data_IF_707066308641
#
_entry.id   IF_707066308641
#
_cell.length_a   1.000
_cell.length_b   1.000
_cell.length_c   1.000
_cell.angle_alpha   90.00
_cell.angle_beta   90.00
_cell.angle_gamma   90.00
#
_symmetry.space_group_name_H-M   'P 1'
#
loop_
_entity.id
_entity.type
_entity.pdbx_description
1 polymer ?
#
# COMPACT_ATOMS: atom_id res chain seq x y z
N UNK A 1 -23.91 -23.17 -33.05
CA UNK A 1 -24.71 -23.97 -31.94
C UNK A 1 -24.24 -22.78 -30.54
N UNK A 2 -24.68 -21.86 -29.85
CA UNK A 2 -24.18 -20.78 -29.34
C UNK A 2 -24.67 -21.72 -27.64
N UNK A 3 -23.54 -22.24 -26.95
CA UNK A 3 -23.93 -22.46 -25.71
C UNK A 3 -23.81 -21.11 -25.04
N UNK A 4 -25.00 -20.79 -24.42
CA UNK A 4 -25.12 -19.52 -23.49
C UNK A 4 -24.78 -19.76 -22.05
N UNK A 5 -23.67 -19.90 -21.49
CA UNK A 5 -23.83 -20.31 -20.22
C UNK A 5 -23.88 -18.93 -18.69
N UNK A 6 -25.14 -19.28 -18.49
CA UNK A 6 -25.59 -18.60 -17.96
C UNK A 6 -25.34 -18.48 -16.64
N UNK A 7 -24.38 -17.43 -15.76
CA UNK A 7 -23.75 -17.72 -14.57
C UNK A 7 -24.55 -17.20 -13.80
N UNK A 8 -25.18 -18.53 -12.87
CA UNK A 8 -26.33 -17.77 -11.59
C UNK A 8 -25.66 -17.07 -10.61
N UNK A 9 -26.02 -15.98 -10.71
CA UNK A 9 -25.14 -15.02 -9.16
C UNK A 9 -26.39 -15.52 -8.06
N UNK A 10 -25.68 -16.41 -7.18
CA UNK A 10 -26.36 -16.59 -5.96
C UNK A 10 -27.00 -14.89 -5.42
N UNK A 11 -27.81 -14.76 -4.93
CA UNK A 11 -28.09 -13.89 -4.46
C UNK A 11 -27.72 -13.97 -2.48
N UNK A 12 -26.96 -12.82 -2.28
CA UNK A 12 -26.65 -13.26 -1.28
C UNK A 12 -27.69 -12.76 -0.33
N UNK A 13 -28.25 -13.51 1.11
CA UNK A 13 -29.21 -13.19 1.79
C UNK A 13 -29.01 -11.70 2.44
N UNK A 14 -28.04 -11.12 2.78
CA UNK A 14 -27.96 -9.80 2.99
C UNK A 14 -27.65 -8.84 1.97
N UNK A 15 -28.70 -7.62 2.23
CA UNK A 15 -28.96 -6.29 1.39
C UNK A 15 -27.28 -5.12 1.79
N UNK A 16 -27.06 -4.95 0.89
CA UNK A 16 -25.65 -4.25 0.59
C UNK A 16 -25.41 -3.01 2.31
N UNK A 17 -26.52 -2.46 2.32
CA UNK A 17 -27.02 -2.09 3.63
C UNK A 17 -26.10 -2.57 4.86
N UNK A 18 -27.17 -3.93 4.97
CA UNK A 18 -26.57 -4.77 5.83
C UNK A 18 -25.15 -5.23 6.37
N UNK A 19 -24.44 -5.22 4.80
CA UNK A 19 -23.28 -5.84 4.68
C UNK A 19 -22.14 -4.48 5.07
N UNK A 20 -22.66 -3.61 5.10
CA UNK A 20 -21.46 -1.69 5.19
C UNK A 20 -22.29 -1.75 7.12
N UNK A 21 -23.27 -2.02 7.39
CA UNK A 21 -23.85 -1.82 8.80
C UNK A 21 -22.85 -3.12 9.47
N UNK A 22 -23.05 -4.00 9.12
CA UNK A 22 -22.18 -5.55 9.91
C UNK A 22 -20.43 -5.28 9.65
N UNK A 23 -20.39 -4.50 8.44
CA UNK A 23 -18.49 -4.23 8.87
C UNK A 23 -18.42 -3.55 9.27
N UNK A 24 -18.88 -1.95 9.18
CA UNK A 24 -18.82 -1.36 10.24
C UNK A 24 -18.61 -1.72 12.17
N UNK A 25 -19.78 -2.10 12.56
CA UNK A 25 -19.66 -2.44 13.51
C UNK A 25 -18.83 -3.74 13.49
N UNK A 26 -18.38 -4.71 12.91
CA UNK A 26 -17.33 -5.64 13.12
C UNK A 26 -16.03 -4.98 13.48
N UNK A 27 -15.54 -4.01 12.31
CA UNK A 27 -14.45 -2.86 12.80
C UNK A 27 -14.32 -2.39 13.83
N UNK A 28 -15.51 -1.76 14.44
CA UNK A 28 -15.47 -0.62 15.78
C UNK A 28 -15.19 -1.89 16.67
N UNK A 29 -16.44 -2.69 17.08
CA UNK A 29 -16.42 -3.67 18.16
C UNK A 29 -15.24 -4.62 18.13
N UNK A 30 -14.15 -5.06 17.29
CA UNK A 30 -13.16 -5.86 17.33
C UNK A 30 -12.17 -4.91 17.54
N UNK A 31 -11.64 -3.54 16.61
CA UNK A 31 -10.87 -2.66 16.89
C UNK A 31 -9.16 -2.63 16.62
N UNK A 32 -9.30 -3.52 15.45
CA UNK A 32 -7.79 -3.78 14.84
C UNK A 32 -7.21 -2.64 14.49
N UNK A 33 -5.70 -2.37 15.15
CA UNK A 33 -4.92 -1.80 14.53
C UNK A 33 -4.20 -2.17 12.83
N UNK A 34 -4.45 -3.19 12.75
CA UNK A 34 -4.44 -3.30 10.97
C UNK A 34 -5.71 -3.73 10.54
N UNK A 35 -6.00 -3.12 9.12
CA UNK A 35 -6.45 -4.13 8.37
C UNK A 35 -5.96 -4.61 7.00
N UNK A 36 -5.88 -5.83 7.22
CA UNK A 36 -5.54 -6.64 6.06
C UNK A 36 -6.67 -6.72 5.33
N UNK A 37 -6.47 -6.43 4.04
CA UNK A 37 -7.43 -6.09 2.43
C UNK A 37 -7.31 -7.09 1.43
N UNK A 38 -7.68 -8.04 0.94
CA UNK A 38 -7.06 -8.09 -0.46
C UNK A 38 -6.67 -7.27 -1.56
N UNK A 39 -7.47 -6.30 -1.48
CA UNK A 39 -7.04 -4.95 -2.52
C UNK A 39 -7.66 -3.82 -1.48
N UNK A 40 -6.92 -2.27 -1.86
CA UNK A 40 -6.75 -1.41 -1.25
C UNK A 40 -8.11 -0.44 -1.53
N UNK A 41 -8.52 -0.81 -2.86
CA UNK A 41 -9.48 -0.28 -4.19
C UNK A 41 -10.65 -0.56 -3.18
N UNK A 42 -11.56 -1.49 -2.42
CA UNK A 42 -12.44 -1.98 -1.67
C UNK A 42 -12.62 -0.22 -0.43
N UNK A 43 -11.70 0.23 -0.17
CA UNK A 43 -11.92 1.59 1.01
C UNK A 43 -12.83 3.06 0.06
N UNK A 44 -12.65 3.26 -1.28
CA UNK A 44 -13.22 3.84 -2.05
C UNK A 44 -14.21 3.73 -2.18
N UNK A 45 -14.78 2.25 -2.76
CA UNK A 45 -16.04 1.62 -2.85
C UNK A 45 -16.79 1.45 -2.24
N UNK A 46 -16.55 1.25 -0.93
CA UNK A 46 -17.49 1.00 0.27
C UNK A 46 -17.76 2.40 1.08
N UNK A 47 -17.09 2.89 1.06
CA UNK A 47 -17.32 4.47 1.47
C UNK A 47 -18.44 5.04 0.61
N UNK A 48 -18.63 5.02 -0.91
CA UNK A 48 -19.59 5.34 -1.99
C UNK A 48 -21.05 4.90 -1.84
N UNK A 49 -20.32 3.08 -1.90
CA UNK A 49 -21.87 3.03 -1.65
C UNK A 49 -22.73 3.51 -0.18
N UNK A 50 -22.02 3.45 0.44
CA UNK A 50 -22.79 3.71 2.17
C UNK A 50 -23.21 5.40 1.44
N UNK A 51 -22.52 6.15 1.06
CA UNK A 51 -22.85 7.77 0.48
C UNK A 51 -24.27 7.33 0.08
N UNK A 52 -24.38 6.71 -1.30
CA UNK A 52 -25.32 6.20 -2.00
C UNK A 52 -26.45 5.57 -1.53
N UNK A 53 -26.26 5.30 -0.02
CA UNK A 53 -27.52 4.44 0.21
C UNK A 53 -27.57 5.36 1.57
N UNK A 54 -27.35 6.19 2.12
CA UNK A 54 -27.58 6.97 3.40
C UNK A 54 -27.05 6.44 4.37
N UNK A 55 -26.22 5.33 4.70
CA UNK A 55 -25.93 4.89 5.83
C UNK A 55 -24.76 5.43 5.99
N UNK A 56 -24.55 5.73 7.67
CA UNK A 56 -23.49 6.32 8.34
C UNK A 56 -22.24 4.75 7.96
N UNK A 57 -21.34 5.20 7.70
CA UNK A 57 -20.11 4.29 7.56
C UNK A 57 -18.86 4.71 7.89
N UNK A 58 -18.06 3.94 9.08
CA UNK A 58 -16.36 4.67 9.29
C UNK A 58 -15.94 2.93 9.59
N UNK A 59 -14.58 3.19 9.13
CA UNK A 59 -13.93 1.98 8.80
C UNK A 59 -12.59 2.55 9.75
N UNK A 60 -12.10 4.20 9.72
CA UNK A 60 -11.05 4.30 10.22
C UNK A 60 -11.36 4.75 12.15
N UNK A 61 -10.44 4.86 12.75
CA UNK A 61 -10.66 5.34 14.19
C UNK A 61 -11.32 6.88 14.32
N UNK A 62 -11.13 7.54 13.23
CA UNK A 62 -11.81 8.85 13.09
C UNK A 62 -12.32 8.83 11.26
N UNK A 63 -13.51 10.00 11.42
CA UNK A 63 -14.42 9.69 9.91
C UNK A 63 -13.66 9.93 8.95
N UNK A 64 -14.01 9.18 7.74
CA UNK A 64 -13.08 9.45 6.19
C UNK A 64 -12.36 8.61 6.02
N UNK A 65 -11.48 8.68 4.78
CA UNK A 65 -10.56 8.13 4.33
C UNK A 65 -9.81 9.16 3.42
N UNK A 66 -8.28 8.69 2.99
CA UNK A 66 -7.30 9.60 2.87
C UNK A 66 -7.04 9.04 1.23
N UNK A 67 -6.97 9.40 0.21
CA UNK A 67 -5.61 9.09 -0.66
C UNK A 67 -4.67 9.62 -0.82
N UNK A 68 -3.33 8.48 -0.56
CA UNK A 68 -2.15 9.10 -0.14
C UNK A 68 -1.82 9.24 -1.47
N UNK A 69 -1.43 8.35 -2.87
CA UNK A 69 -0.95 8.72 -3.89
C UNK A 69 -2.32 8.22 -5.03
N UNK A 70 -1.78 8.35 -6.48
CA UNK A 70 -2.94 8.06 -7.46
C UNK A 70 -2.17 6.37 -7.62
N UNK A 71 -3.15 5.84 -8.45
CA UNK A 71 -2.26 5.25 -9.40
C UNK A 71 -1.67 5.68 -10.57
N UNK A 72 -0.26 4.63 -10.60
CA UNK A 72 0.80 5.16 -11.23
C UNK A 72 1.35 3.75 -12.16
N UNK A 73 2.10 4.77 -13.47
CA UNK A 73 2.99 2.95 -13.78
C UNK A 73 4.61 3.47 -13.93
N UNK A 74 5.30 2.43 -13.58
CA UNK A 74 6.86 2.72 -13.43
C UNK A 74 7.33 2.01 -14.84
N UNK A 75 8.57 2.42 -14.86
CA UNK A 75 9.80 1.41 -15.55
C UNK A 75 10.69 1.03 -14.82
N UNK A 76 11.11 -0.36 -14.99
CA UNK A 76 11.75 -1.05 -13.99
C UNK A 76 12.58 -2.08 -14.68
N UNK A 77 13.61 -1.64 -14.97
CA UNK A 77 15.07 -2.84 -15.87
C UNK A 77 13.74 -3.02 -17.07
N UNK A 78 13.57 -2.36 -17.63
CA UNK A 78 12.78 -2.61 -19.20
C UNK A 78 11.59 -3.13 -19.32
N UNK A 79 10.98 -3.49 -17.72
CA UNK A 79 9.32 -3.89 -17.69
C UNK A 79 8.57 -2.62 -17.37
N UNK A 80 7.29 -2.65 -17.41
CA UNK A 80 6.14 -1.71 -17.43
C UNK A 80 6.04 -2.12 -16.26
N UNK A 81 5.88 -1.84 -15.01
CA UNK A 81 5.68 -1.88 -13.53
C UNK A 81 4.47 -0.94 -13.27
N UNK A 82 3.19 -1.72 -12.67
CA UNK A 82 1.65 -1.08 -12.14
C UNK A 82 1.79 -0.91 -11.13
N UNK A 83 1.42 0.51 -10.16
CA UNK A 83 1.31 0.84 -8.59
C UNK A 83 -0.44 1.74 -8.86
N UNK A 84 -0.62 0.26 -7.57
CA UNK A 84 -1.72 0.52 -7.36
C UNK A 84 -2.15 1.97 -6.96
N UNK A 85 -3.32 2.75 -6.44
CA UNK A 85 -3.76 3.62 -5.77
C UNK A 85 -3.50 2.99 -4.67
N UNK A 86 -3.12 4.13 -3.33
CA UNK A 86 -3.25 4.01 -1.88
C UNK A 86 -3.80 4.45 -1.21
N UNK A 87 -4.25 4.23 -0.14
CA UNK A 87 -5.71 4.63 0.63
C UNK A 87 -4.81 4.57 2.09
N UNK A 88 -5.33 5.68 2.76
CA UNK A 88 -5.30 5.43 4.35
C UNK A 88 -6.96 5.75 5.03
N UNK A 89 -6.98 4.81 6.26
CA UNK A 89 -7.90 5.16 7.35
C UNK A 89 -7.32 5.69 9.14
N UNK A 90 -7.60 6.61 9.06
CA UNK A 90 -7.32 7.31 9.95
C UNK A 90 -7.11 6.79 11.32
N UNK A 91 -5.90 6.03 12.03
CA UNK A 91 -5.95 5.78 12.98
C UNK A 91 -6.03 3.80 12.88
N UNK A 92 -6.23 3.74 11.98
CA UNK A 92 -5.82 2.27 11.03
C UNK A 92 -4.46 2.25 10.53
N UNK A 93 -4.05 0.80 10.54
CA UNK A 93 -2.64 0.91 9.19
C UNK A 93 -3.60 -0.20 7.99
N UNK A 94 -3.45 0.14 6.94
CA UNK A 94 -3.80 -0.56 5.93
C UNK A 94 -2.84 -1.40 5.39
N UNK A 95 -3.45 -2.69 5.14
CA UNK A 95 -1.47 -3.67 4.44
C UNK A 95 -2.58 -4.05 3.41
N UNK A 96 -2.33 -3.77 2.16
CA UNK A 96 -3.08 -4.61 0.87
C UNK A 96 -2.50 -5.58 0.34
N UNK A 97 -2.84 -6.87 0.46
CA UNK A 97 -2.53 -7.93 0.04
C UNK A 97 -2.35 -8.19 -1.29
N UNK A 98 -2.84 -7.31 -2.68
CA UNK A 98 -2.29 -7.03 -3.94
C UNK A 98 -1.38 -5.99 -4.20
N UNK A 99 -0.96 -5.45 -3.27
CA UNK A 99 0.35 -4.75 -3.25
C UNK A 99 1.33 -4.78 -2.46
N UNK A 100 1.57 -6.24 -2.00
CA UNK A 100 2.19 -6.07 -0.52
C UNK A 100 3.45 -7.17 -0.96
N UNK A 101 4.44 -6.44 -1.38
CA UNK A 101 5.96 -7.27 -1.68
C UNK A 101 6.92 -8.16 -0.26
N UNK A 102 6.68 -6.65 1.10
CA UNK A 102 7.38 -7.37 2.25
C UNK A 102 6.97 -8.03 3.31
N UNK A 103 5.25 -7.96 3.15
CA UNK A 103 4.04 -9.29 3.75
C UNK A 103 5.03 -10.00 3.41
N UNK A 104 4.39 -10.80 2.19
CA UNK A 104 4.46 -12.40 1.75
C UNK A 104 6.32 -12.76 1.85
N UNK A 105 7.06 -11.61 1.68
CA UNK A 105 8.73 -11.99 2.06
C UNK A 105 8.87 -12.04 3.65
N UNK A 106 8.12 -11.78 4.31
CA UNK A 106 8.49 -11.92 5.91
C UNK A 106 8.24 -11.99 6.95
N UNK A 107 6.44 -11.97 6.12
CA UNK A 107 5.22 -11.67 7.35
C UNK A 107 4.72 -10.27 8.47
N UNK A 108 4.28 -10.35 9.33
CA UNK A 108 4.15 -9.47 10.02
C UNK A 108 5.76 -9.14 10.83
N UNK A 109 6.22 -10.00 11.40
CA UNK A 109 7.29 -9.76 13.03
C UNK A 109 8.50 -9.54 11.89
N UNK A 110 8.58 -9.54 10.44
CA UNK A 110 9.78 -9.24 9.56
C UNK A 110 9.48 -7.91 8.89
N UNK A 111 7.92 -7.39 8.85
CA UNK A 111 7.86 -5.95 8.80
C UNK A 111 7.83 -5.22 10.09
N UNK A 112 7.65 -5.61 11.04
CA UNK A 112 7.90 -4.87 12.23
C UNK A 112 9.29 -4.50 12.25
N UNK A 113 10.11 -5.89 12.63
CA UNK A 113 11.73 -5.46 12.49
C UNK A 113 12.04 -4.33 11.43
N UNK A 114 11.47 -4.52 10.31
CA UNK A 114 12.06 -3.53 9.09
C UNK A 114 11.19 -2.14 9.61
N UNK A 115 10.21 -2.05 10.34
CA UNK A 115 9.94 -0.64 10.93
C UNK A 115 10.68 0.25 11.95
N UNK A 116 11.44 -0.72 12.84
CA UNK A 116 12.18 -0.34 13.90
C UNK A 116 13.60 0.08 13.34
N UNK A 117 14.28 -0.69 11.80
CA UNK A 117 15.44 -0.73 11.28
C UNK A 117 15.68 0.75 10.49
N UNK A 118 14.32 0.93 9.63
CA UNK A 118 13.88 2.02 9.09
C UNK A 118 13.21 2.85 9.37
N UNK A 119 12.65 3.04 10.48
CA UNK A 119 11.79 3.97 10.89
C UNK A 119 10.99 4.54 9.94
N UNK A 120 10.05 3.76 9.29
CA UNK A 120 9.50 3.28 8.12
C UNK A 120 7.83 3.22 8.89
N UNK A 121 6.88 3.65 8.86
CA UNK A 121 5.59 3.81 9.55
C UNK A 121 5.09 2.14 8.51
N UNK A 122 4.42 1.31 9.53
CA UNK A 122 3.80 -0.36 8.51
C UNK A 122 3.67 0.04 7.70
N UNK A 123 2.11 0.46 7.27
CA UNK A 123 1.73 0.76 6.53
C UNK A 123 2.90 1.20 4.90
N UNK A 124 3.31 2.53 5.58
CA UNK A 124 3.97 2.63 4.24
C UNK A 124 5.44 1.45 3.70
N UNK A 125 5.89 0.75 5.06
CA UNK A 125 7.02 -0.02 4.61
C UNK A 125 5.57 -1.65 3.93
N UNK A 126 4.86 -1.51 4.13
CA UNK A 126 4.33 -2.67 3.54
C UNK A 126 4.07 -2.73 2.03
N UNK A 127 4.11 -1.87 1.08
CA UNK A 127 4.37 -1.31 -0.31
C UNK A 127 5.11 -1.12 -0.26
N UNK A 128 6.59 -0.63 0.41
CA UNK A 128 7.86 -0.10 0.04
C UNK A 128 8.92 -1.14 -0.79
N UNK A 129 9.44 -0.82 -1.77
CA UNK A 129 10.63 -1.56 -2.23
C UNK A 129 11.56 -1.53 -1.14
N UNK A 130 12.36 -2.82 -1.25
CA UNK A 130 13.74 -3.24 -0.66
C UNK A 130 14.84 -1.60 -0.61
N UNK A 131 14.97 -1.35 -1.95
CA UNK A 131 15.48 0.03 -1.70
C UNK A 131 15.03 1.14 -1.33
N UNK A 132 14.08 1.20 -1.43
CA UNK A 132 13.13 3.16 -0.23
C UNK A 132 13.15 2.33 1.06
N UNK A 133 13.43 0.70 1.61
CA UNK A 133 13.37 -0.02 2.87
C UNK A 133 15.23 0.36 3.80
N UNK A 134 15.80 0.23 2.80
CA UNK A 134 17.56 0.23 2.81
C UNK A 134 17.81 1.80 3.21
N UNK A 135 17.19 2.62 1.80
CA UNK A 135 17.07 4.07 2.34
C UNK A 135 17.09 4.56 3.22
N UNK A 136 15.79 4.15 4.09
CA UNK A 136 15.43 4.25 5.60
C UNK A 136 16.51 4.29 6.24
N UNK A 137 16.83 3.01 6.63
CA UNK A 137 18.12 2.52 7.20
C UNK A 137 19.41 3.02 7.30
N UNK A 138 19.83 3.53 6.03
CA UNK A 138 20.89 4.10 5.60
C UNK A 138 20.32 5.57 6.42
N UNK A 139 19.36 6.30 6.54
CA UNK A 139 19.09 7.64 6.69
C UNK A 139 19.17 7.14 8.07
N UNK A 140 18.44 6.45 8.66
CA UNK A 140 18.81 6.36 10.45
C UNK A 140 20.62 6.37 10.52
N UNK A 141 21.58 5.18 10.41
CA UNK A 141 22.60 5.06 10.71
C UNK A 141 23.51 6.57 10.40
N UNK A 142 22.90 7.50 9.25
CA UNK A 142 23.68 8.31 9.08
C UNK A 142 23.16 9.31 10.54
N UNK A 143 22.44 9.29 10.80
CA UNK A 143 21.77 10.24 12.08
C UNK A 143 22.24 9.92 13.07
N UNK A 144 22.40 8.76 13.13
CA UNK A 144 23.17 8.12 14.59
C UNK A 144 24.39 8.76 14.79
N UNK A 145 24.83 8.49 13.39
CA UNK A 145 26.86 9.00 13.21
C UNK A 145 26.67 10.60 13.15
N UNK A 146 25.67 11.46 13.65
CA UNK A 146 25.56 12.68 13.22
C UNK A 146 26.48 13.56 11.59
N UNK A 147 26.04 12.34 10.27
CA UNK A 147 26.67 13.18 9.05
C UNK A 147 25.38 13.01 8.64
N UNK A 148 25.49 13.97 7.49
CA UNK A 148 24.19 15.06 6.68
C UNK A 148 24.13 14.17 5.48
N UNK A 149 22.80 13.72 5.80
CA UNK A 149 22.41 13.10 4.02
C UNK A 149 21.58 14.19 3.32
N UNK A 150 22.28 14.01 2.20
CA UNK A 150 21.91 14.18 0.70
C UNK A 150 20.25 14.63 0.84
N UNK A 151 19.74 15.75 0.62
CA UNK A 151 18.21 15.83 0.90
C UNK A 151 17.23 15.25 -0.74
N UNK A 152 18.00 15.20 -2.10
CA UNK A 152 17.71 14.40 -3.02
C UNK A 152 18.67 13.41 -3.47
N UNK A 153 18.74 12.34 -4.01
CA UNK A 153 19.17 11.28 -4.74
C UNK A 153 19.80 11.65 -6.20
N UNK A 154 19.64 12.77 -6.56
CA UNK A 154 20.32 13.38 -7.74
C UNK A 154 21.89 13.02 -8.36
N UNK A 155 22.23 12.20 -8.53
CA UNK A 155 23.36 11.75 -9.50
C UNK A 155 23.13 11.83 -10.56
N UNK A 156 23.29 13.21 -11.61
CA UNK A 156 23.12 12.87 -13.11
C UNK A 156 24.04 11.86 -13.38
N UNK A 157 24.13 10.80 -13.93
CA UNK A 157 25.31 10.24 -14.41
C UNK A 157 26.22 10.74 -15.26
N UNK A 158 27.38 11.13 -15.48
CA UNK A 158 28.26 11.75 -15.81
C UNK A 158 27.75 11.28 -17.53
N UNK A 159 27.95 11.95 -18.82
CA UNK A 159 27.81 11.44 -19.68
C UNK A 159 29.69 10.77 -20.07
N UNK A 160 29.68 9.43 -19.80
CA UNK A 160 30.99 8.72 -20.53
C UNK A 160 31.03 9.10 -22.06
N UNK A 161 32.09 9.30 -22.39
CA UNK A 161 32.34 8.88 -23.71
C UNK A 161 32.38 7.38 -23.84
N UNK A 162 32.79 6.83 -25.08
CA UNK A 162 32.77 5.59 -25.90
C UNK A 162 33.70 5.01 -25.27
N UNK A 163 35.18 5.97 -25.18
CA UNK A 163 36.28 5.09 -24.49
C UNK A 163 36.28 4.68 -22.61
N UNK A 164 35.58 5.88 -22.31
CA UNK A 164 35.16 5.57 -20.96
C UNK A 164 34.08 4.20 -20.34
N UNK A 165 33.80 3.70 -21.71
CA UNK A 165 32.95 2.72 -21.48
C UNK A 165 33.90 1.60 -21.95
N UNK A 166 34.82 1.53 -22.33
CA UNK A 166 36.14 0.41 -22.53
C UNK A 166 36.51 0.06 -21.73
N UNK A 167 37.24 1.60 -21.21
CA UNK A 167 38.68 0.87 -19.77
C UNK A 167 37.13 0.53 -18.89
N UNK A 168 35.92 0.07 -18.56
CA UNK A 168 35.68 -0.22 -17.48
C UNK A 168 34.98 -1.29 -17.06
N UNK A 169 35.19 -2.39 -18.22
CA UNK A 169 35.20 -3.73 -18.63
C UNK A 169 36.36 -4.89 -17.90
#
# INVERSE_FOLDING_TARGET
>A
MLVSTSHSTSQSPYSLKDVLTTLSDRVESVDPDVLFLNTSDLVPVLFQQADRLGVEFQLGRRPGWQQLAGESTYESYGQVGHSPARYNLLGRVIIDGSNTFMWNQTNLDGCLYLVEQSGKPLQELAWSSIGNILTGIQIQEARERNVLVPWHSWRHEKFKTMHQLHDAD
#
